data_IF_709729215542
#
_entry.id   IF_709729215542
#
_cell.length_a   1.000
_cell.length_b   1.000
_cell.length_c   1.000
_cell.angle_alpha   90.00
_cell.angle_beta   90.00
_cell.angle_gamma   90.00
#
_symmetry.space_group_name_H-M   'P 1'
#
loop_
_entity.id
_entity.type
_entity.pdbx_description
1 polymer ?
#
# COMPACT_ATOMS: atom_id res chain seq x y z
N UNK A 1 40.62 -0.08 -0.50
CA UNK A 1 39.17 0.31 1.00
C UNK A 1 38.84 1.60 0.96
N UNK A 2 38.21 2.28 1.17
CA UNK A 2 37.60 3.45 0.96
C UNK A 2 37.58 4.37 2.12
N UNK A 3 38.04 3.85 3.40
CA UNK A 3 38.29 4.15 5.09
C UNK A 3 37.20 4.18 5.58
N UNK A 4 35.80 3.54 5.25
CA UNK A 4 34.96 3.09 6.39
C UNK A 4 34.91 1.70 7.20
N UNK A 5 34.64 1.26 8.28
CA UNK A 5 34.90 1.12 9.25
C UNK A 5 34.02 -0.32 9.25
N UNK A 6 33.90 -0.99 9.88
CA UNK A 6 33.18 -2.80 9.53
C UNK A 6 32.13 -2.19 10.35
N UNK A 7 32.02 -1.53 11.72
CA UNK A 7 30.90 -1.23 12.24
C UNK A 7 30.00 -0.03 11.60
N UNK A 8 30.34 0.69 10.39
CA UNK A 8 29.74 1.81 9.76
C UNK A 8 28.93 0.79 8.44
N UNK A 9 29.80 -0.31 7.94
CA UNK A 9 29.12 -0.91 7.03
C UNK A 9 27.95 -2.03 7.37
N UNK A 10 27.72 -2.18 9.03
CA UNK A 10 26.64 -3.12 9.58
C UNK A 10 25.52 -1.83 9.46
N UNK A 11 25.86 -0.88 10.10
CA UNK A 11 25.27 0.28 10.91
C UNK A 11 24.13 0.79 9.54
N UNK A 12 25.11 0.68 7.91
CA UNK A 12 24.57 1.41 6.94
C UNK A 12 23.60 -0.03 6.54
N UNK A 13 23.70 -1.69 7.18
CA UNK A 13 22.86 -2.22 6.88
C UNK A 13 23.28 -2.71 5.32
N UNK A 14 24.39 -2.84 4.66
CA UNK A 14 24.99 -3.27 3.74
C UNK A 14 25.98 -4.40 4.24
N UNK A 15 26.05 -4.74 5.03
CA UNK A 15 26.65 -5.82 5.70
C UNK A 15 26.26 -6.42 7.02
N UNK A 16 26.41 -8.22 6.93
CA UNK A 16 26.04 -8.83 7.81
C UNK A 16 27.53 -9.45 9.05
N UNK A 17 27.14 -9.47 10.34
CA UNK A 17 28.44 -10.13 10.97
C UNK A 17 28.02 -11.80 10.61
N UNK A 18 29.39 -11.88 10.25
CA UNK A 18 29.28 -13.66 10.20
C UNK A 18 29.16 -14.54 11.99
N UNK A 19 28.00 -15.55 11.77
CA UNK A 19 27.82 -16.42 13.31
C UNK A 19 28.36 -17.52 13.03
N UNK A 20 29.77 -17.36 11.95
CA UNK A 20 31.02 -18.67 12.18
C UNK A 20 32.11 -17.80 12.77
N UNK A 21 32.21 -16.94 13.14
CA UNK A 21 33.27 -16.35 13.59
C UNK A 21 33.65 -14.79 13.46
N UNK A 22 35.30 -14.31 13.29
CA UNK A 22 35.05 -13.23 13.31
C UNK A 22 35.43 -12.46 11.47
N UNK A 23 34.51 -11.76 11.86
CA UNK A 23 34.38 -11.42 10.22
C UNK A 23 32.60 -10.38 9.76
N UNK A 24 32.71 -9.88 8.70
CA UNK A 24 31.89 -9.68 7.93
C UNK A 24 31.06 -10.11 6.59
N UNK A 25 30.46 -10.08 6.04
CA UNK A 25 29.75 -10.39 5.16
C UNK A 25 28.69 -9.47 4.00
N UNK A 26 28.78 -9.96 2.62
CA UNK A 26 28.26 -8.46 1.90
C UNK A 26 26.53 -9.06 2.49
N UNK A 27 25.61 -8.06 2.43
CA UNK A 27 24.27 -8.26 3.04
C UNK A 27 23.74 -8.91 1.25
N UNK A 28 24.06 -7.44 0.40
CA UNK A 28 23.55 -8.13 -0.82
C UNK A 28 24.23 -8.64 -1.78
N UNK A 29 24.60 -10.11 -2.38
CA UNK A 29 25.12 -10.50 -2.65
C UNK A 29 24.13 -11.60 -4.55
N UNK A 30 24.74 -10.96 -5.26
CA UNK A 30 24.20 -11.76 -6.41
C UNK A 30 22.82 -11.34 -6.87
N UNK A 31 22.79 -10.01 -6.70
CA UNK A 31 21.46 -9.26 -6.46
C UNK A 31 21.53 -8.38 -7.33
N UNK A 32 20.27 -7.97 -8.26
CA UNK A 32 19.86 -6.67 -9.14
C UNK A 32 19.62 -5.43 -7.81
N UNK A 33 20.36 -4.26 -7.34
CA UNK A 33 20.37 -3.17 -6.80
C UNK A 33 18.92 -2.54 -6.92
N UNK A 34 18.37 -2.40 -6.44
CA UNK A 34 17.56 -1.26 -6.34
C UNK A 34 17.81 0.19 -5.27
N UNK A 35 18.71 1.10 -5.53
CA UNK A 35 18.89 2.22 -4.53
C UNK A 35 17.22 2.90 -3.78
N UNK A 36 17.50 3.03 -2.78
CA UNK A 36 16.41 3.64 -2.17
C UNK A 36 16.68 5.01 -1.52
N UNK A 37 16.09 5.68 -2.34
CA UNK A 37 16.11 7.55 -1.49
C UNK A 37 15.16 7.93 -0.76
N UNK A 38 15.43 9.17 0.07
CA UNK A 38 14.32 9.79 0.85
C UNK A 38 13.86 10.85 -0.06
N UNK A 39 12.93 11.61 0.39
CA UNK A 39 12.17 12.94 -0.59
C UNK A 39 13.13 13.61 -0.49
N UNK A 40 14.05 13.97 -0.47
CA UNK A 40 15.12 14.79 -0.62
C UNK A 40 16.49 14.36 -1.38
N UNK A 41 16.30 13.10 -2.44
CA UNK A 41 17.43 12.28 -3.04
C UNK A 41 18.24 11.89 -2.54
N UNK A 42 18.59 11.71 -1.31
CA UNK A 42 19.42 10.99 -0.60
C UNK A 42 19.39 9.77 -0.89
N UNK A 43 20.55 8.76 -1.00
CA UNK A 43 20.25 7.58 -0.97
C UNK A 43 20.41 7.04 0.41
N UNK A 44 19.52 6.04 0.84
CA UNK A 44 19.13 5.58 2.16
C UNK A 44 19.03 4.42 2.50
N UNK A 45 19.00 3.46 1.64
CA UNK A 45 19.31 2.05 1.44
C UNK A 45 19.24 1.18 0.32
N UNK A 46 18.90 0.18 0.16
CA UNK A 46 18.84 -0.37 -1.01
C UNK A 46 17.69 -1.74 -0.55
N UNK A 47 17.19 -2.49 -2.01
CA UNK A 47 16.33 -3.16 -2.03
C UNK A 47 17.18 -4.53 -3.18
N UNK A 48 16.86 -5.23 -3.12
CA UNK A 48 18.15 -6.35 -3.53
C UNK A 48 17.05 -7.80 -4.36
N UNK A 49 16.96 -8.02 -5.68
CA UNK A 49 16.35 -9.00 -5.84
C UNK A 49 17.78 -10.12 -6.60
N UNK A 50 17.49 -11.40 -6.39
CA UNK A 50 17.78 -12.40 -6.56
C UNK A 50 17.82 -12.98 -8.44
N UNK A 51 18.74 -12.75 -8.80
CA UNK A 51 18.96 -13.57 -10.16
C UNK A 51 18.71 -14.69 -10.41
N UNK A 52 18.87 -15.54 -9.45
CA UNK A 52 19.07 -16.87 -9.59
C UNK A 52 17.63 -17.47 -9.30
N UNK A 53 17.00 -17.98 -10.26
CA UNK A 53 15.51 -18.69 -10.06
C UNK A 53 15.39 -19.59 -9.18
N UNK A 54 16.12 -20.28 -8.69
CA UNK A 54 16.09 -21.46 -7.84
C UNK A 54 17.05 -20.96 -6.76
N UNK A 55 17.12 -20.23 -6.42
CA UNK A 55 17.94 -19.03 -4.72
C UNK A 55 16.75 -19.79 -3.91
N UNK A 56 17.54 -20.35 -2.75
CA UNK A 56 16.47 -20.65 -1.72
C UNK A 56 16.85 -19.49 -0.72
N UNK A 57 17.07 -18.23 -1.06
CA UNK A 57 16.88 -17.31 -0.29
C UNK A 57 15.65 -16.63 -0.52
N UNK A 58 15.22 -15.76 0.44
CA UNK A 58 14.05 -14.39 -0.38
C UNK A 58 14.09 -14.02 -1.74
N UNK A 59 13.38 -13.98 -2.44
CA UNK A 59 13.44 -13.47 -3.63
C UNK A 59 13.94 -11.99 -3.84
N UNK A 60 13.20 -11.14 -2.90
CA UNK A 60 13.61 -9.35 -2.68
C UNK A 60 14.00 -9.46 -1.12
N UNK A 61 15.01 -8.28 -0.90
CA UNK A 61 15.72 -8.58 0.39
C UNK A 61 15.63 -6.75 0.63
N UNK A 62 15.04 -6.50 1.52
CA UNK A 62 15.78 -5.06 1.56
C UNK A 62 16.52 -4.59 2.78
N UNK A 63 17.45 -3.46 2.68
CA UNK A 63 17.71 -2.97 3.79
C UNK A 63 17.45 -2.99 5.23
N UNK A 64 17.80 -3.33 6.58
CA UNK A 64 16.97 -3.39 7.51
C UNK A 64 16.56 -1.96 7.98
N UNK A 65 16.14 -1.66 9.12
CA UNK A 65 15.84 -0.06 9.30
C UNK A 65 17.36 -0.04 9.99
N UNK A 66 17.84 1.55 9.90
CA UNK A 66 19.30 2.15 10.07
C UNK A 66 18.89 3.22 10.32
N UNK A 67 19.70 4.24 10.92
CA UNK A 67 19.58 5.51 11.46
C UNK A 67 19.10 6.08 10.36
N UNK A 68 19.85 6.26 9.20
CA UNK A 68 19.11 7.00 7.85
C UNK A 68 18.01 6.43 7.27
N UNK A 69 17.56 4.66 6.99
CA UNK A 69 16.48 4.21 6.84
C UNK A 69 15.33 3.84 7.77
N UNK A 70 14.25 4.86 7.51
CA UNK A 70 12.83 4.40 7.90
C UNK A 70 11.93 3.99 7.21
N UNK A 71 12.08 2.55 7.46
CA UNK A 71 10.72 1.95 6.16
C UNK A 71 9.30 2.70 6.27
N UNK A 72 8.98 3.42 7.79
CA UNK A 72 7.55 4.26 7.80
C UNK A 72 7.62 5.14 6.87
N UNK A 73 8.76 6.19 6.70
CA UNK A 73 8.97 7.15 5.92
C UNK A 73 9.05 7.75 4.66
N UNK A 74 9.46 6.22 4.15
CA UNK A 74 9.70 5.99 2.68
C UNK A 74 8.82 5.59 1.53
N UNK A 75 8.37 6.40 0.42
CA UNK A 75 8.07 5.35 -0.57
C UNK A 75 9.07 5.75 -1.85
N UNK A 76 9.09 4.08 -2.16
CA UNK A 76 10.08 3.98 -3.65
C UNK A 76 9.79 4.77 -4.09
N UNK A 77 10.65 5.68 -5.11
CA UNK A 77 10.22 6.65 -6.33
C UNK A 77 9.85 7.90 -5.98
N UNK A 78 9.23 8.04 -4.63
CA UNK A 78 8.92 9.48 -4.58
C UNK A 78 9.73 10.70 -4.67
N UNK A 79 10.96 10.57 -4.78
CA UNK A 79 11.92 11.72 -4.54
C UNK A 79 11.99 12.38 -5.97
N UNK A 80 11.52 11.00 -7.28
CA UNK A 80 11.30 11.13 -8.63
C UNK A 80 10.03 11.94 -8.90
N UNK A 81 9.01 11.05 -8.39
CA UNK A 81 6.92 11.32 -8.65
C UNK A 81 6.84 12.56 -7.95
N UNK A 82 7.44 12.67 -6.91
CA UNK A 82 6.26 14.31 -6.09
C UNK A 82 5.89 15.06 -6.88
N UNK A 83 6.30 15.77 -8.21
CA UNK A 83 6.57 16.68 -8.70
C UNK A 83 4.88 16.61 -9.63
N UNK A 84 5.65 15.37 -10.31
CA UNK A 84 4.12 14.59 -10.96
C UNK A 84 2.83 14.00 -10.27
N UNK A 85 3.01 14.00 -9.08
CA UNK A 85 2.52 13.59 -8.03
C UNK A 85 1.26 14.62 -7.89
N UNK A 86 2.38 16.10 -7.61
CA UNK A 86 1.34 17.50 -7.42
C UNK A 86 0.83 17.79 -8.84
N UNK A 87 1.35 17.68 -9.49
CA UNK A 87 0.49 17.84 -11.07
C UNK A 87 -0.54 17.29 -10.97
N UNK A 88 -0.62 16.22 -11.26
CA UNK A 88 -1.52 15.19 -11.40
C UNK A 88 -2.76 14.92 -10.26
N UNK A 89 -2.37 15.66 -9.21
CA UNK A 89 -3.12 15.69 -8.34
C UNK A 89 -3.50 14.26 -7.90
N UNK A 90 -2.68 13.42 -8.31
CA UNK A 90 -3.17 12.01 -7.73
C UNK A 90 -2.07 11.37 -7.56
N UNK A 91 -1.43 10.39 -6.56
CA UNK A 91 -0.58 9.26 -6.62
C UNK A 91 -1.16 8.10 -7.01
N UNK A 92 -0.27 6.71 -8.42
CA UNK A 92 -0.65 5.56 -8.39
C UNK A 92 0.40 5.03 -7.63
N UNK A 93 -0.09 4.09 -6.78
CA UNK A 93 0.45 3.52 -5.51
C UNK A 93 0.69 1.94 -6.04
N UNK A 94 1.66 1.30 -6.03
CA UNK A 94 1.95 -0.21 -6.20
C UNK A 94 2.59 -0.72 -5.17
N UNK A 95 3.11 -1.91 -5.67
CA UNK A 95 3.51 -3.06 -4.51
C UNK A 95 5.25 -2.81 -4.84
N UNK A 96 5.98 -3.12 -5.71
CA UNK A 96 7.09 -3.52 -5.96
C UNK A 96 7.79 -2.57 -6.82
N UNK A 97 9.41 -2.54 -6.75
CA UNK A 97 10.25 -1.55 -7.30
C UNK A 97 10.24 -2.29 -8.68
N UNK A 98 9.94 -3.16 -9.29
CA UNK A 98 9.33 -3.41 -11.12
C UNK A 98 7.70 -3.13 -11.34
N UNK A 99 7.37 -3.01 -10.32
CA UNK A 99 5.74 -2.29 -11.17
C UNK A 99 6.17 -0.89 -11.50
N UNK A 100 6.91 -0.46 -10.46
CA UNK A 100 7.09 0.94 -10.36
C UNK A 100 8.46 1.85 -11.71
N UNK A 101 9.17 0.67 -11.51
CA UNK A 101 10.57 1.02 -12.75
C UNK A 101 9.56 0.66 -14.48
N UNK A 102 8.71 -0.26 -14.47
CA UNK A 102 8.47 -0.61 -15.74
C UNK A 102 7.39 0.58 -16.31
N UNK A 103 6.18 0.75 -15.24
CA UNK A 103 5.28 2.16 -15.10
C UNK A 103 5.78 3.34 -15.68
N UNK A 104 7.25 3.57 -15.15
CA UNK A 104 7.69 4.63 -14.80
C UNK A 104 8.56 5.22 -16.45
N UNK A 105 9.13 3.75 -16.90
CA UNK A 105 9.36 4.01 -18.28
C UNK A 105 9.00 4.06 -19.30
N UNK A 106 7.54 3.44 -18.93
CA UNK A 106 6.04 3.67 -19.94
C UNK A 106 5.81 4.79 -19.77
N UNK A 107 6.03 6.08 -19.15
CA UNK A 107 5.52 6.90 -18.99
C UNK A 107 4.41 7.30 -17.89
N UNK A 108 4.51 6.74 -16.70
CA UNK A 108 3.54 6.58 -15.61
C UNK A 108 4.11 7.41 -14.33
N UNK A 109 4.68 8.44 -14.66
CA UNK A 109 5.15 9.47 -13.70
C UNK A 109 4.66 9.74 -12.44
N UNK A 110 3.25 9.48 -11.58
CA UNK A 110 3.42 9.76 -11.19
C UNK A 110 3.05 9.00 -9.76
N UNK A 111 3.95 7.50 -10.33
CA UNK A 111 3.91 6.20 -9.61
C UNK A 111 5.12 5.92 -8.46
N UNK A 112 4.51 5.22 -7.17
CA UNK A 112 5.50 5.24 -6.28
C UNK A 112 5.28 3.66 -5.74
N UNK A 113 6.05 3.23 -4.96
CA UNK A 113 5.75 1.74 -4.22
C UNK A 113 6.34 1.93 -2.57
N UNK A 114 5.26 1.23 -1.99
CA UNK A 114 5.13 1.13 -0.81
C UNK A 114 6.29 -0.08 -0.10
N UNK A 115 7.14 -0.68 -0.75
CA UNK A 115 8.43 -1.37 -1.36
C UNK A 115 9.26 -1.40 -0.17
N UNK A 116 9.43 -2.01 1.16
CA UNK A 116 9.82 -1.92 2.43
C UNK A 116 9.12 -2.88 3.64
N UNK A 117 7.92 -3.07 3.07
CA UNK A 117 6.76 -3.92 4.38
C UNK A 117 6.62 -5.30 3.23
N UNK A 118 6.97 -6.09 3.35
CA UNK A 118 7.16 -7.75 2.76
C UNK A 118 5.26 -7.41 2.02
N UNK A 119 4.63 -7.77 0.86
CA UNK A 119 3.68 -8.10 0.25
C UNK A 119 4.07 -9.25 0.03
N UNK A 120 3.29 -10.19 1.57
CA UNK A 120 3.16 -11.82 1.99
C UNK A 120 3.93 -12.76 1.22
N UNK A 121 4.84 -13.31 2.24
CA UNK A 121 4.99 -14.79 2.48
C UNK A 121 4.74 -14.84 4.05
N UNK A 122 3.57 -15.85 4.13
CA UNK A 122 2.92 -16.17 5.67
C UNK A 122 3.48 -16.71 6.71
N UNK A 123 4.58 -16.73 6.66
CA UNK A 123 5.36 -17.36 7.47
C UNK A 123 6.27 -17.42 8.66
N UNK A 124 6.66 -15.75 8.69
CA UNK A 124 7.58 -15.54 10.23
C UNK A 124 7.08 -13.93 9.90
N UNK A 125 5.91 -13.57 10.19
CA UNK A 125 5.87 -11.59 10.40
C UNK A 125 5.65 -11.43 12.02
N UNK A 126 5.93 -10.70 12.68
CA UNK A 126 5.55 -10.21 13.71
C UNK A 126 4.15 -9.37 13.81
N UNK A 127 3.16 -8.98 14.36
CA UNK A 127 2.03 -8.04 14.03
C UNK A 127 1.96 -7.29 13.94
N UNK A 128 3.06 -6.21 14.26
CA UNK A 128 3.67 -4.83 13.89
C UNK A 128 4.28 -4.36 12.77
N UNK A 129 4.19 -5.59 11.99
CA UNK A 129 4.83 -5.01 10.77
C UNK A 129 3.72 -5.80 9.94
N UNK A 130 2.91 -5.15 9.96
CA UNK A 130 1.23 -6.09 8.88
C UNK A 130 1.87 -5.02 7.25
N UNK A 131 1.55 -6.19 6.25
CA UNK A 131 1.95 -5.29 4.67
C UNK A 131 0.76 -4.21 4.89
N UNK A 132 1.09 -3.27 3.38
CA UNK A 132 0.09 -1.90 3.41
C UNK A 132 1.03 -1.02 3.58
N UNK A 133 -0.02 0.27 3.45
CA UNK A 133 -0.02 1.47 3.94
C UNK A 133 0.47 1.59 5.32
N UNK A 134 1.57 2.33 5.79
CA UNK A 134 1.94 3.18 7.10
C UNK A 134 1.75 4.65 7.63
N UNK A 135 1.10 4.48 8.40
CA UNK A 135 0.33 5.90 8.54
C UNK A 135 1.39 7.21 7.96
N UNK A 136 2.57 7.17 8.28
CA UNK A 136 3.46 8.39 7.76
C UNK A 136 3.77 8.27 6.66
N UNK A 137 3.59 7.06 5.90
CA UNK A 137 3.72 7.27 4.31
C UNK A 137 2.40 7.70 3.86
N UNK A 138 1.14 7.68 4.32
CA UNK A 138 -0.20 7.97 4.26
C UNK A 138 -0.17 9.82 4.16
N UNK A 139 0.34 10.08 5.07
CA UNK A 139 0.80 11.33 5.65
C UNK A 139 1.93 12.49 4.77
N UNK A 140 2.89 11.15 4.10
CA UNK A 140 3.73 11.69 3.16
C UNK A 140 3.51 12.03 2.13
N UNK A 141 2.45 11.46 1.33
CA UNK A 141 1.88 11.15 0.10
C UNK A 141 0.55 12.81 0.33
N UNK A 142 -0.10 13.13 1.33
CA UNK A 142 -1.44 13.93 1.43
C UNK A 142 -0.70 15.17 1.55
N UNK A 143 0.94 15.33 1.51
CA UNK A 143 1.54 16.77 1.54
C UNK A 143 1.59 17.04 0.22
N UNK A 144 1.41 16.15 -1.20
CA UNK A 144 1.43 16.16 -2.36
C UNK A 144 0.25 15.86 -3.04
N UNK A 145 -0.35 14.92 -3.03
CA UNK A 145 -1.88 14.79 -3.25
C UNK A 145 -3.33 14.86 -2.31
N UNK A 146 -4.55 14.60 -2.71
CA UNK A 146 -5.62 14.54 -1.99
C UNK A 146 -6.04 12.87 -2.95
N UNK A 147 -5.87 12.23 -3.78
CA UNK A 147 -6.34 11.28 -4.00
C UNK A 147 -5.00 10.03 -4.39
N UNK A 148 -5.31 8.71 -4.27
CA UNK A 148 -4.41 8.06 -4.40
C UNK A 148 -4.95 6.97 -5.04
N UNK A 149 -4.19 6.19 -5.92
CA UNK A 149 -4.54 5.10 -6.77
C UNK A 149 -4.47 4.20 -6.81
N UNK A 150 -4.64 3.08 -5.97
CA UNK A 150 -4.14 1.69 -5.31
C UNK A 150 -4.30 1.05 -6.92
N UNK A 151 -2.73 0.11 -7.02
CA UNK A 151 -2.86 -0.31 -8.72
C UNK A 151 -1.96 -1.40 -7.92
N UNK A 152 -2.78 -2.69 -7.43
CA UNK A 152 -2.25 -4.04 -6.70
C UNK A 152 -2.64 -5.00 -7.20
N UNK A 153 -2.03 -6.09 -7.37
CA UNK A 153 -2.08 -7.46 -8.08
C UNK A 153 -3.35 -7.96 -7.70
N UNK A 154 -3.82 -8.78 -8.62
CA UNK A 154 -5.26 -9.12 -8.60
C UNK A 154 -5.76 -10.08 -7.69
N UNK A 155 -4.34 -10.27 -7.27
CA UNK A 155 -4.50 -11.79 -5.84
C UNK A 155 -4.93 -11.32 -4.59
N UNK A 156 -3.46 -9.97 -4.93
CA UNK A 156 -3.92 -9.34 -3.38
C UNK A 156 -4.67 -8.24 -3.04
N UNK A 157 -5.18 -7.46 -3.82
CA UNK A 157 -6.62 -6.64 -3.82
C UNK A 157 -7.98 -7.63 -2.34
N UNK A 158 -7.50 -8.80 -2.53
CA UNK A 158 -8.52 -9.73 -1.89
C UNK A 158 -7.86 -9.79 -0.26
N UNK A 159 -6.58 -9.37 0.32
CA UNK A 159 -6.33 -9.66 1.64
C UNK A 159 -5.63 -8.80 2.34
N UNK A 160 -6.50 -8.86 3.91
CA UNK A 160 -6.10 -7.62 4.96
C UNK A 160 -4.97 -6.88 5.04
N UNK A 161 -4.05 -6.86 4.61
CA UNK A 161 -2.80 -5.91 4.39
C UNK A 161 -3.29 -4.69 3.94
N UNK A 162 -3.77 -4.30 2.50
CA UNK A 162 -3.99 -3.34 1.49
C UNK A 162 -5.34 -3.28 2.25
N UNK A 163 -6.12 -3.60 2.85
CA UNK A 163 -7.32 -2.68 3.54
C UNK A 163 -6.71 -2.21 4.96
N UNK A 164 -5.86 -2.82 5.61
CA UNK A 164 -5.55 -1.51 6.92
C UNK A 164 -4.79 -0.08 6.14
N UNK A 165 -4.05 -0.31 5.03
CA UNK A 165 -3.64 0.82 4.18
C UNK A 165 -4.70 1.22 3.80
N UNK A 166 -5.79 1.16 3.28
CA UNK A 166 -6.68 1.91 3.10
C UNK A 166 -7.76 2.44 3.98
N UNK A 167 -7.70 2.09 5.27
CA UNK A 167 -8.39 2.72 6.33
C UNK A 167 -7.72 3.78 6.73
N UNK A 168 -6.37 3.88 6.88
CA UNK A 168 -5.02 4.89 7.05
C UNK A 168 -5.72 6.17 6.00
N UNK A 169 -5.58 5.52 4.86
CA UNK A 169 -5.73 6.99 3.72
C UNK A 169 -7.29 7.10 4.03
N UNK A 170 -8.13 6.44 4.26
CA UNK A 170 -9.50 6.88 4.42
C UNK A 170 -9.47 8.31 5.84
N UNK A 171 -8.90 7.69 6.88
CA UNK A 171 -8.93 7.85 7.99
C UNK A 171 -7.74 9.53 7.61
N UNK A 172 -7.20 9.74 7.04
CA UNK A 172 -6.69 11.14 6.55
C UNK A 172 -7.30 11.76 5.59
N UNK A 173 -8.19 11.43 4.97
CA UNK A 173 -9.26 12.12 4.63
C UNK A 173 -8.75 12.25 2.95
N UNK A 174 -7.80 11.02 2.65
CA UNK A 174 -7.57 10.53 1.08
C UNK A 174 -8.66 10.38 0.38
N UNK A 175 -8.51 10.34 -0.78
CA UNK A 175 -10.05 9.58 -1.52
C UNK A 175 -8.78 8.86 -2.35
N UNK A 176 -9.68 7.75 -2.15
CA UNK A 176 -8.51 6.16 -2.59
C UNK A 176 -9.78 5.82 -3.43
N UNK A 177 -9.23 5.29 -5.00
CA UNK A 177 -9.35 4.98 -5.79
C UNK A 177 -8.69 3.60 -5.93
N UNK A 178 -9.26 2.23 -6.86
CA UNK A 178 -8.49 0.95 -6.80
C UNK A 178 -8.76 1.06 -8.64
N UNK A 179 -7.60 0.70 -9.20
CA UNK A 179 -7.16 0.69 -10.49
C UNK A 179 -7.62 -1.24 -10.36
N UNK A 180 -8.41 -1.18 -11.56
CA UNK A 180 -9.06 -2.83 -11.99
C UNK A 180 -8.25 -3.20 -13.29
N UNK A 181 -7.11 -3.95 -13.00
CA UNK A 181 -6.59 -4.12 -14.16
C UNK A 181 -7.47 -5.38 -15.24
N UNK A 182 -7.49 -4.95 -16.35
CA UNK A 182 -8.26 -6.11 -17.35
C UNK A 182 -7.15 -6.72 -17.75
N UNK A 183 -5.63 -6.81 -17.52
CA UNK A 183 -5.01 -7.34 -18.91
C UNK A 183 -3.48 -7.53 -17.41
N UNK A 184 -3.07 -8.37 -17.58
CA UNK A 184 -1.77 -8.64 -16.56
C UNK A 184 -1.89 -8.93 -15.41
N UNK A 185 -0.85 -9.63 -14.62
CA UNK A 185 -1.27 -10.06 -13.09
C UNK A 185 -0.93 -8.64 -12.23
N UNK A 186 -0.23 -8.46 -12.40
CA UNK A 186 0.47 -7.25 -11.91
C UNK A 186 0.81 -6.35 -13.02
N UNK A 187 1.24 -4.69 -11.86
CA UNK A 187 1.28 -3.47 -12.98
C UNK A 187 2.36 -3.95 -14.03
N UNK A 188 3.77 -4.01 -13.43
CA UNK A 188 4.89 -4.80 -14.63
C UNK A 188 3.95 -5.17 -15.61
N UNK A 189 3.34 -6.57 -16.02
CA UNK A 189 2.74 -7.05 -16.49
C UNK A 189 1.85 -6.02 -17.49
N UNK A 190 0.98 -5.73 -16.84
CA UNK A 190 -0.46 -4.56 -17.72
C UNK A 190 0.38 -3.48 -18.48
N UNK A 191 1.75 -2.66 -17.96
CA UNK A 191 2.34 -1.95 -18.67
C UNK A 191 3.33 -2.00 -19.56
N UNK A 192 3.97 -3.50 -19.38
CA UNK A 192 4.33 -4.08 -20.89
C UNK A 192 3.21 -4.57 -21.94
N UNK A 193 2.10 -4.90 -21.68
CA UNK A 193 1.05 -5.73 -22.46
C UNK A 193 0.60 -4.64 -23.02
N UNK A 194 -0.07 -4.05 -22.94
CA UNK A 194 -0.80 -2.59 -23.56
C UNK A 194 -0.96 -1.29 -22.53
N UNK A 195 0.49 -0.84 -22.38
CA UNK A 195 0.17 0.64 -22.14
C UNK A 195 -0.95 1.28 -22.31
N UNK A 196 -1.49 1.73 -23.30
CA UNK A 196 -2.47 2.76 -23.43
C UNK A 196 -3.69 1.96 -22.55
N UNK A 197 -3.84 0.64 -22.51
CA UNK A 197 -4.94 0.00 -21.90
C UNK A 197 -4.91 0.50 -20.49
N UNK A 198 -3.73 0.34 -19.83
CA UNK A 198 -2.98 -0.02 -18.43
C UNK A 198 -3.10 2.26 -18.15
N UNK A 199 -3.08 3.11 -18.67
CA UNK A 199 -3.31 3.89 -18.85
C UNK A 199 -4.67 4.66 -18.51
N UNK A 200 -5.48 4.24 -19.65
CA UNK A 200 -6.78 4.07 -19.10
C UNK A 200 -7.61 3.68 -17.92
N UNK A 201 -7.10 2.52 -17.56
CA UNK A 201 -7.82 2.00 -16.19
C UNK A 201 -6.67 2.55 -15.43
N UNK A 202 -6.00 3.29 -14.87
CA UNK A 202 -5.33 4.35 -14.03
C UNK A 202 -6.41 5.40 -14.00
N UNK A 203 -6.76 6.26 -15.23
CA UNK A 203 -7.64 7.24 -15.32
C UNK A 203 -9.30 6.82 -14.87
N UNK A 204 -9.60 5.68 -14.90
CA UNK A 204 -11.09 4.82 -14.81
C UNK A 204 -11.28 3.98 -13.47
N UNK A 205 -10.21 4.59 -12.89
CA UNK A 205 -9.90 4.12 -11.22
C UNK A 205 -11.53 4.29 -10.33
N UNK A 206 -11.71 3.48 -9.72
CA UNK A 206 -13.30 3.09 -9.28
C UNK A 206 -12.70 3.87 -7.68
N UNK A 207 -13.38 5.05 -6.99
CA UNK A 207 -13.73 5.06 -5.94
C UNK A 207 -14.09 3.34 -5.10
N UNK A 208 -13.26 3.67 -4.03
CA UNK A 208 -13.06 2.42 -2.78
C UNK A 208 -14.48 1.63 -2.84
N UNK A 209 -15.48 2.49 -2.61
CA UNK A 209 -16.58 2.41 -2.57
C UNK A 209 -17.84 1.33 -3.28
N UNK A 210 -17.55 2.01 -5.08
CA UNK A 210 -18.21 1.09 -6.13
C UNK A 210 -17.19 0.06 -6.41
N UNK A 211 -15.85 0.20 -5.94
CA UNK A 211 -15.09 -0.98 -6.35
C UNK A 211 -15.26 -2.33 -5.43
N UNK A 212 -15.75 -2.05 -3.71
CA UNK A 212 -16.32 -2.95 -3.18
C UNK A 212 -17.75 -3.53 -3.72
N UNK A 213 -18.81 -3.16 -3.89
CA UNK A 213 -19.82 -3.06 -4.87
C UNK A 213 -19.53 -3.89 -6.14
N UNK A 214 -18.73 -3.89 -6.79
CA UNK A 214 -18.58 -4.48 -8.06
C UNK A 214 -17.54 -5.73 -7.45
N UNK A 215 -16.69 -5.85 -6.66
CA UNK A 215 -16.44 -7.07 -5.99
C UNK A 215 -17.47 -7.98 -5.38
N UNK A 216 -18.26 -7.63 -4.57
CA UNK A 216 -18.86 -8.61 -4.03
C UNK A 216 -19.74 -8.57 -4.92
N UNK A 217 -20.89 -8.14 -5.77
CA UNK A 217 -21.38 -8.61 -6.31
C UNK A 217 -21.33 -9.39 -7.94
N UNK A 218 -20.06 -9.77 -8.08
CA UNK A 218 -19.54 -10.67 -8.93
C UNK A 218 -19.45 -12.29 -7.70
N UNK A 219 -19.04 -12.04 -7.02
CA UNK A 219 -18.77 -13.11 -6.24
C UNK A 219 -19.96 -13.81 -5.56
N UNK A 220 -21.16 -12.81 -5.20
CA UNK A 220 -22.41 -13.36 -4.70
C UNK A 220 -23.71 -13.47 -5.35
N UNK A 221 -24.27 -14.13 -5.53
CA UNK A 221 -25.58 -14.27 -6.07
C UNK A 221 -27.11 -13.44 -5.01
N UNK A 222 -27.46 -12.43 -5.26
CA UNK A 222 -27.70 -11.33 -4.54
C UNK A 222 -29.50 -11.32 -4.84
N UNK A 223 -30.05 -12.21 -6.00
CA UNK A 223 -31.16 -12.86 -5.98
C UNK A 223 -30.84 -13.98 -4.91
N UNK A 224 -30.58 -14.52 -4.82
CA UNK A 224 -30.83 -15.63 -3.50
C UNK A 224 -30.84 -14.59 -1.70
N UNK A 225 -31.62 -15.64 -1.10
CA UNK A 225 -31.56 -14.66 0.62
C UNK A 225 -30.28 -14.97 0.97
N UNK A 226 -29.71 -16.24 0.98
CA UNK A 226 -28.36 -15.76 1.29
C UNK A 226 -27.44 -15.09 1.05
N UNK A 227 -26.77 -14.75 -0.42
CA UNK A 227 -26.54 -14.02 -1.02
C UNK A 227 -26.43 -12.17 -0.90
N UNK A 228 -28.13 -12.10 -0.83
CA UNK A 228 -28.84 -10.51 -0.28
C UNK A 228 -27.58 -10.52 1.08
N UNK A 229 -27.95 -11.12 2.02
CA UNK A 229 -27.30 -11.94 3.55
C UNK A 229 -25.62 -11.41 3.31
N UNK A 230 -25.15 -12.00 2.67
CA UNK A 230 -23.56 -12.08 2.60
C UNK A 230 -22.96 -10.93 2.39
N UNK A 231 -24.10 -9.96 0.86
CA UNK A 231 -23.59 -8.90 0.38
C UNK A 231 -23.40 -7.69 0.97
N UNK A 232 -25.00 -7.93 2.43
CA UNK A 232 -25.18 -6.54 2.85
C UNK A 232 -23.89 -6.82 3.85
N UNK A 233 -23.59 -7.95 4.49
CA UNK A 233 -22.37 -7.91 5.51
C UNK A 233 -21.41 -7.61 5.21
N UNK A 234 -20.43 -7.88 3.32
CA UNK A 234 -19.47 -7.15 3.57
C UNK A 234 -19.14 -5.49 2.95
N UNK A 235 -20.55 -5.26 2.41
CA UNK A 235 -20.78 -3.86 1.76
C UNK A 235 -21.16 -3.21 2.55
N UNK A 236 -21.83 -3.22 3.91
CA UNK A 236 -21.95 -2.72 5.37
C UNK A 236 -20.44 -2.37 6.09
N UNK A 237 -19.82 -3.42 6.25
CA UNK A 237 -18.28 -3.08 6.83
C UNK A 237 -17.47 -2.48 6.40
N UNK A 238 -17.66 -2.65 4.86
CA UNK A 238 -17.08 -1.26 3.89
C UNK A 238 -17.26 0.25 4.01
N UNK A 239 -18.84 0.15 3.50
CA UNK A 239 -19.32 1.23 3.77
C UNK A 239 -19.30 2.44 5.24
N UNK A 240 -19.07 1.13 6.27
CA UNK A 240 -19.09 1.94 7.75
C UNK A 240 -17.59 2.65 7.97
N UNK A 241 -16.38 1.92 7.03
CA UNK A 241 -15.42 2.80 6.87
C UNK A 241 -14.90 3.89 6.17
N UNK A 242 -15.83 4.48 5.42
CA UNK A 242 -15.89 5.67 4.64
C UNK A 242 -16.31 7.02 5.97
N UNK A 243 -15.12 7.94 5.64
CA UNK A 243 -14.71 9.22 6.71
C UNK A 243 -16.44 9.98 6.56
N UNK A 244 -16.63 10.19 5.57
CA UNK A 244 -17.84 10.82 5.02
C UNK A 244 -19.19 10.49 4.90
N UNK A 245 -20.14 10.97 5.89
CA UNK A 245 -21.41 10.71 6.37
C UNK A 245 -22.76 10.78 4.87
N UNK A 246 -22.68 11.32 3.99
CA UNK A 246 -23.35 11.84 2.47
C UNK A 246 -23.15 10.77 2.17
N UNK A 247 -21.43 9.91 1.20
CA UNK A 247 -21.14 9.22 0.78
C UNK A 247 -21.86 7.71 1.45
N UNK A 248 -21.86 7.83 2.62
CA UNK A 248 -22.22 6.69 4.03
C UNK A 248 -23.72 6.52 3.05
N UNK A 249 -24.40 7.50 3.49
CA UNK A 249 -25.80 7.74 2.80
C UNK A 249 -26.57 7.13 1.49
N UNK A 250 -25.40 7.23 0.48
CA UNK A 250 -25.52 6.95 -0.89
C UNK A 250 -25.32 5.88 -1.26
N UNK A 251 -24.35 5.31 -0.34
CA UNK A 251 -23.89 3.72 -0.82
C UNK A 251 -24.88 3.42 0.35
N UNK A 252 -25.57 3.46 1.04
CA UNK A 252 -26.51 2.34 2.06
C UNK A 252 -28.02 2.48 1.06
N UNK A 253 -28.61 3.80 0.67
CA UNK A 253 -29.97 3.78 -0.39
C UNK A 253 -30.04 2.71 -1.03
N UNK A 254 -28.54 3.35 -1.96
CA UNK A 254 -27.79 2.00 -3.29
C UNK A 254 -27.83 0.59 -2.47
N UNK A 255 -27.56 0.09 -1.56
CA UNK A 255 -27.31 -1.65 -1.46
C UNK A 255 -28.96 -1.67 -0.71
N UNK A 256 -29.41 -0.58 -0.42
CA UNK A 256 -31.32 -1.16 -0.08
C UNK A 256 -31.84 -1.59 -1.40
N UNK A 257 -31.81 -0.57 -2.37
CA UNK A 257 -32.36 -0.68 -3.89
C UNK A 257 -31.91 -2.34 -4.36
N UNK A 258 -30.65 -2.40 -4.86
CA UNK A 258 -29.54 -3.00 -5.31
C UNK A 258 -29.86 -5.12 -4.60
N UNK A 259 -29.87 -4.75 -3.10
CA UNK A 259 -30.81 -5.83 -2.02
C UNK A 259 -32.11 -6.22 -2.33
N UNK A 260 -33.02 -4.63 -3.08
CA UNK A 260 -34.23 -5.07 -2.48
C UNK A 260 -34.53 -5.49 -1.21
N UNK A 261 -33.99 -4.35 -0.25
CA UNK A 261 -34.83 -4.69 0.84
C UNK A 261 -35.07 -3.03 1.78
N UNK A 262 -35.38 -3.27 3.10
CA UNK A 262 -35.71 -2.30 3.49
C UNK A 262 -34.77 -1.15 3.90
N UNK A 263 -34.30 -0.08 3.66
CA UNK A 263 -33.04 0.80 4.37
C UNK A 263 -32.79 0.83 5.93
N UNK A 264 -33.99 0.45 6.44
CA UNK A 264 -33.83 0.61 7.81
C UNK A 264 -33.30 -0.50 8.48
N UNK A 265 -33.34 -1.78 7.64
CA UNK A 265 -32.93 -2.77 7.99
C UNK A 265 -31.40 -3.02 7.95
N UNK A 266 -30.73 -2.07 7.15
CA UNK A 266 -29.51 -1.96 6.75
C UNK A 266 -28.91 -1.19 7.69
N UNK A 267 -29.59 0.31 7.65
CA UNK A 267 -28.56 1.32 9.26
C UNK A 267 -28.97 0.53 10.15
N UNK A 268 -29.51 -0.81 10.70
CA UNK A 268 -30.04 -0.98 11.78
C UNK A 268 -28.67 -2.08 12.07
N UNK A 269 -28.17 -2.74 10.93
CA UNK A 269 -27.31 -3.32 10.96
C UNK A 269 -25.61 -2.99 10.72
N UNK A 270 -25.57 -1.48 10.22
CA UNK A 270 -24.51 -0.63 10.01
C UNK A 270 -23.02 -1.08 11.46
N UNK A 271 -22.35 -1.14 11.22
CA UNK A 271 -21.15 -1.69 12.49
C UNK A 271 -21.12 -0.04 12.65
N UNK A 272 -20.50 0.15 13.57
CA UNK A 272 -19.82 1.41 14.66
C UNK A 272 -18.89 1.61 13.91
N UNK A 273 -18.40 3.10 12.93
CA UNK A 273 -17.51 3.10 12.57
C UNK A 273 -16.23 2.81 13.53
N UNK A 274 -15.00 2.66 12.90
CA UNK A 274 -14.18 2.60 14.05
C UNK A 274 -13.49 3.99 14.56
N UNK A 275 -13.63 3.84 15.99
CA UNK A 275 -13.23 4.91 16.60
C UNK A 275 -11.59 5.44 16.22
N UNK A 276 -11.17 6.51 15.65
CA UNK A 276 -10.09 7.08 15.81
C UNK A 276 -9.16 6.71 16.45
N UNK A 277 -7.89 5.90 17.17
CA UNK A 277 -7.10 5.50 18.07
C UNK A 277 -6.59 6.99 18.49
N UNK A 278 -6.92 7.85 19.32
CA UNK A 278 -7.08 8.69 19.53
C UNK A 278 -5.35 8.22 20.72
N UNK A 279 -4.36 8.25 20.16
CA UNK A 279 -2.85 8.41 21.09
C UNK A 279 -3.10 9.37 21.88
N UNK A 280 -3.16 8.56 23.16
CA UNK A 280 -2.86 9.59 24.13
C UNK A 280 -1.67 10.37 24.26
N UNK A 281 -1.54 11.63 23.60
CA UNK A 281 -0.28 12.37 23.42
C UNK A 281 -0.36 12.55 25.22
N UNK A 282 1.07 12.19 25.73
CA UNK A 282 1.20 12.44 27.36
C UNK A 282 1.20 13.54 27.56
N UNK A 283 0.29 13.46 28.80
CA UNK A 283 0.26 14.74 29.46
C UNK A 283 1.40 15.37 29.40
N UNK A 284 2.24 16.01 29.59
CA UNK A 284 3.75 16.46 29.38
C UNK A 284 3.50 17.28 30.83
N UNK A 285 3.57 17.10 32.13
CA UNK A 285 3.48 18.00 33.04
C UNK A 285 4.24 19.41 32.88
N UNK A 286 3.99 19.98 32.11
CA UNK A 286 4.43 21.32 33.02
C UNK A 286 4.34 21.40 34.22
N UNK A 287 5.52 20.98 35.76
CA UNK A 287 5.33 21.61 36.46
C UNK A 287 6.05 22.78 36.30
N UNK A 288 5.37 24.10 36.83
CA UNK A 288 5.59 25.29 37.33
C UNK A 288 6.08 24.96 38.69
N UNK A 289 7.14 25.39 39.16
CA UNK A 289 7.05 25.30 40.46
C UNK A 289 8.43 25.21 41.17
#
# INVERSE_FOLDING_TARGET
NKGFSLEELIAAGVALKSERGPGIYDRFRDRLLFPIFDVQDRAVGFGGRTLDPNAKEAKYINSPQTAIYNKSFVLYNLNQAKSFIKDSGYAVVVEGYMDVISSWQAGIKNIVAVSGTALVSETNYSKEEGSGFKYEQVKLLKRYCNEIRLCFDADLAGQSASERGIDLALAAELEVKIVALSQGKDPDEAARMNLVKFKQEIEQALPIGEYAFKSVFKKVDVKTREGKKQAAKFLLAAIAKLPDPVERDFYIKRLARDLDVEEKSLRESLPNPPKPRTNAIGKVNCLVN
#
